data_IF_887555989136
#
_entry.id   IF_887555989136
#
_cell.length_a   1.000
_cell.length_b   1.000
_cell.length_c   1.000
_cell.angle_alpha   90.00
_cell.angle_beta   90.00
_cell.angle_gamma   90.00
#
_symmetry.space_group_name_H-M   'P 1'
#
loop_
_entity.id
_entity.type
_entity.pdbx_description
1 polymer ?
#
# COMPACT_ATOMS: atom_id res chain seq x y z
N UNK A 1 -5.00 -29.88 -16.05
CA UNK A 1 -4.45 -29.03 -15.08
C UNK A 1 -5.00 -28.28 -14.08
N UNK A 2 -4.69 -28.59 -13.23
CA UNK A 2 -5.51 -27.81 -11.89
C UNK A 2 -4.77 -27.11 -11.78
N UNK A 3 -4.98 -25.42 -11.93
CA UNK A 3 -4.49 -24.18 -11.92
C UNK A 3 -4.63 -23.78 -9.81
N UNK A 4 -3.27 -23.79 -9.74
CA UNK A 4 -3.82 -23.02 -7.53
C UNK A 4 -3.57 -21.77 -7.97
N UNK A 5 -5.31 -21.65 -7.44
CA UNK A 5 -5.47 -19.96 -7.48
C UNK A 5 -6.04 -19.34 -6.42
N UNK A 6 -6.06 -18.06 -6.02
CA UNK A 6 -6.98 -17.55 -5.12
C UNK A 6 -7.79 -17.14 -5.92
N UNK A 7 -9.41 -17.12 -5.34
CA UNK A 7 -9.76 -16.25 -5.56
C UNK A 7 -10.63 -15.53 -4.58
N UNK A 8 -10.99 -14.03 -4.69
CA UNK A 8 -10.92 -12.91 -4.08
C UNK A 8 -12.57 -11.68 -4.81
N UNK A 9 -13.10 -11.45 -3.58
CA UNK A 9 -14.04 -10.35 -3.79
C UNK A 9 -13.09 -9.36 -3.93
N UNK A 10 -13.59 -8.72 -5.73
CA UNK A 10 -12.86 -7.43 -6.08
C UNK A 10 -13.54 -6.42 -5.47
N UNK A 11 -12.71 -5.17 -4.86
CA UNK A 11 -13.23 -4.26 -4.40
C UNK A 11 -13.61 -3.16 -5.26
N UNK A 12 -14.98 -3.13 -5.35
CA UNK A 12 -15.43 -2.95 -6.78
C UNK A 12 -15.76 -1.43 -6.33
N UNK A 13 -15.66 -0.61 -4.96
CA UNK A 13 -15.86 0.78 -4.90
C UNK A 13 -15.09 1.29 -3.47
N UNK A 14 -13.24 1.26 -4.93
CA UNK A 14 -12.20 1.87 -3.77
C UNK A 14 -12.59 2.87 -3.59
N UNK A 15 -11.54 3.80 -2.66
CA UNK A 15 -11.81 5.18 -2.28
C UNK A 15 -10.71 5.85 -3.62
N UNK A 16 -11.06 7.23 -4.21
CA UNK A 16 -10.61 7.10 -5.28
C UNK A 16 -9.70 8.68 -5.46
N UNK A 17 -8.69 9.36 -5.64
CA UNK A 17 -8.20 10.57 -5.66
C UNK A 17 -8.66 10.63 -7.15
N UNK A 18 -9.13 11.92 -7.57
CA UNK A 18 -8.59 12.70 -9.20
C UNK A 18 -9.71 11.24 -9.90
N UNK A 19 -10.29 10.88 -9.45
CA UNK A 19 -10.76 9.59 -10.00
C UNK A 19 -9.79 8.49 -10.90
N UNK A 20 -9.03 8.30 -10.26
CA UNK A 20 -8.17 7.15 -9.98
C UNK A 20 -7.83 6.31 -8.69
N UNK A 21 -7.49 5.19 -9.02
CA UNK A 21 -7.76 3.95 -8.10
C UNK A 21 -6.23 3.94 -7.28
N UNK A 22 -6.32 3.79 -6.66
CA UNK A 22 -4.82 3.11 -5.43
C UNK A 22 -4.42 2.52 -4.41
N UNK A 23 -3.22 2.27 -4.40
CA UNK A 23 -2.65 1.13 -3.14
C UNK A 23 -1.81 2.17 -2.52
N UNK A 24 -1.93 1.33 -0.98
CA UNK A 24 -0.40 1.73 -0.56
C UNK A 24 0.12 0.92 0.20
N UNK A 25 1.53 0.78 0.11
CA UNK A 25 2.88 0.24 0.08
C UNK A 25 3.56 1.05 1.96
N UNK A 26 3.26 -0.08 2.64
CA UNK A 26 3.52 0.19 3.82
C UNK A 26 5.20 -0.90 4.61
N UNK A 27 5.61 -0.16 5.21
CA UNK A 27 7.49 -0.71 5.51
C UNK A 27 7.19 -0.54 6.81
N UNK A 28 7.16 -2.13 6.97
CA UNK A 28 7.09 -2.87 8.69
C UNK A 28 8.28 -3.56 9.00
N UNK A 29 9.26 -3.23 9.91
CA UNK A 29 9.93 -3.91 10.43
C UNK A 29 9.99 -4.63 11.24
N UNK A 30 9.83 -6.02 11.32
CA UNK A 30 10.10 -6.53 12.45
C UNK A 30 10.99 -7.53 13.17
N UNK A 31 11.47 -6.89 13.82
CA UNK A 31 12.89 -7.07 14.70
C UNK A 31 12.87 -8.37 15.77
N UNK A 32 11.79 -8.87 16.18
CA UNK A 32 12.13 -10.08 16.86
C UNK A 32 10.36 -10.92 16.88
N UNK A 33 10.14 -11.71 17.35
CA UNK A 33 8.95 -12.58 16.58
C UNK A 33 8.68 -13.05 18.66
N UNK A 34 9.89 -12.90 19.54
CA UNK A 34 9.93 -13.40 20.87
C UNK A 34 10.73 -12.78 21.41
N UNK A 35 9.97 -11.76 22.70
CA UNK A 35 9.32 -10.92 22.39
C UNK A 35 8.47 -10.09 21.33
N UNK A 36 7.58 -10.20 19.97
CA UNK A 36 7.37 -9.98 19.27
C UNK A 36 7.59 -8.28 19.15
N UNK A 37 8.28 -7.44 18.42
CA UNK A 37 8.68 -6.56 18.08
C UNK A 37 8.59 -6.14 16.80
N UNK A 38 7.59 -4.51 16.41
CA UNK A 38 6.79 -4.15 15.12
C UNK A 38 7.43 -2.71 15.25
N UNK A 39 8.03 -2.55 13.95
CA UNK A 39 8.20 -1.06 14.11
C UNK A 39 7.76 -0.86 12.75
N UNK A 40 6.96 0.45 12.57
CA UNK A 40 6.06 0.88 11.01
C UNK A 40 6.91 2.22 10.96
N UNK A 41 7.04 2.27 9.99
CA UNK A 41 8.27 3.34 9.18
C UNK A 41 7.31 4.43 8.83
N UNK A 42 7.69 5.90 9.33
CA UNK A 42 6.78 7.14 9.19
C UNK A 42 6.30 7.39 7.97
N UNK A 43 6.57 6.26 6.51
CA UNK A 43 6.16 7.17 5.43
C UNK A 43 6.11 5.51 4.61
N UNK A 44 5.28 5.94 3.52
CA UNK A 44 5.02 4.44 2.48
C UNK A 44 5.19 4.83 1.18
N UNK A 45 4.53 4.29 0.49
CA UNK A 45 3.84 4.62 -1.23
C UNK A 45 2.77 4.81 -1.60
N UNK A 46 2.32 5.32 -2.01
CA UNK A 46 0.97 5.93 -2.40
C UNK A 46 0.93 5.37 -4.23
N UNK A 47 0.36 4.25 -4.09
CA UNK A 47 0.39 4.25 -5.97
C UNK A 47 -0.66 4.22 -7.10
N UNK A 48 -0.79 5.13 -7.88
CA UNK A 48 -1.39 5.30 -8.49
C UNK A 48 -2.18 4.60 -9.79
N UNK A 49 -3.17 4.05 -10.26
CA UNK A 49 -3.66 4.31 -11.44
C UNK A 49 -3.13 4.81 -12.68
N UNK A 50 -3.15 4.43 -13.86
CA UNK A 50 -2.97 6.21 -14.79
C UNK A 50 -3.87 5.89 -15.48
N UNK A 51 -5.06 5.51 -15.50
CA UNK A 51 -6.27 5.63 -16.24
C UNK A 51 -7.56 5.84 -14.90
N UNK A 52 -8.99 6.37 -15.26
CA UNK A 52 -9.72 6.60 -14.71
C UNK A 52 -10.11 5.57 -14.32
N UNK A 53 -10.84 5.15 -13.01
CA UNK A 53 -11.42 3.78 -12.18
C UNK A 53 -12.82 3.92 -12.99
N UNK A 54 -13.40 2.89 -13.44
CA UNK A 54 -14.75 2.28 -14.51
C UNK A 54 -15.17 0.99 -14.00
N UNK A 55 -16.56 0.68 -13.80
CA UNK A 55 -16.74 -0.47 -13.37
C UNK A 55 -17.76 -0.96 -14.79
N UNK A 56 -17.00 -0.24 -16.00
CA UNK A 56 -18.23 -0.63 -17.42
C UNK A 56 -17.54 -1.76 -17.97
N UNK A 57 -18.44 -2.70 -18.59
CA UNK A 57 -17.45 -4.06 -19.12
C UNK A 57 -16.81 -3.81 -19.40
N UNK A 58 -16.32 -2.48 -20.39
CA UNK A 58 -15.02 -2.38 -21.13
C UNK A 58 -13.88 -2.19 -20.55
N UNK A 59 -14.58 -1.08 -19.41
CA UNK A 59 -13.08 -0.79 -18.40
C UNK A 59 -12.56 -2.31 -17.86
N UNK A 60 -13.55 -3.20 -17.26
CA UNK A 60 -12.98 -4.17 -16.39
C UNK A 60 -11.55 -5.16 -16.99
N UNK A 61 -11.69 -5.05 -18.13
CA UNK A 61 -10.45 -5.75 -19.23
C UNK A 61 -9.47 -4.45 -19.44
N UNK A 62 -9.33 -3.32 -18.92
CA UNK A 62 -8.20 -2.58 -18.72
C UNK A 62 -7.54 -2.65 -17.61
N UNK A 63 -6.13 -2.60 -17.56
CA UNK A 63 -5.42 -3.04 -16.67
C UNK A 63 -4.99 -1.69 -15.72
N UNK A 64 -4.60 -0.97 -16.77
CA UNK A 64 -4.34 0.70 -15.92
C UNK A 64 -5.12 1.03 -15.60
N UNK A 65 -6.83 0.90 -14.89
CA UNK A 65 -7.71 1.05 -14.01
C UNK A 65 -7.80 0.92 -12.71
N UNK A 66 -7.34 -0.75 -12.91
CA UNK A 66 -7.83 -1.59 -11.93
C UNK A 66 -6.59 -2.19 -11.40
N UNK A 67 -5.29 -2.56 -11.82
CA UNK A 67 -4.33 -2.78 -11.27
C UNK A 67 -3.16 -2.21 -11.05
N UNK A 68 -3.07 -1.19 -9.70
CA UNK A 68 -2.47 -0.29 -9.17
C UNK A 68 -0.14 -0.38 -9.36
N UNK A 69 0.00 -1.71 -9.66
CA UNK A 69 1.17 -2.10 -9.93
C UNK A 69 1.66 -1.75 -10.84
N UNK A 70 3.09 -0.99 -10.19
CA UNK A 70 3.83 0.07 -11.20
C UNK A 70 4.81 -0.70 -11.99
N UNK A 71 4.80 -1.84 -12.20
CA UNK A 71 5.65 -2.52 -13.53
C UNK A 71 4.27 -2.52 -14.37
N UNK A 72 2.70 -2.68 -14.24
CA UNK A 72 1.89 -2.32 -15.44
C UNK A 72 1.58 -0.69 -15.55
N UNK A 73 1.56 0.15 -14.44
CA UNK A 73 1.32 1.63 -14.90
C UNK A 73 2.40 2.23 -15.51
N UNK A 74 3.47 1.37 -15.46
CA UNK A 74 4.59 2.27 -16.00
C UNK A 74 4.81 2.35 -17.55
N UNK A 75 3.98 1.31 -17.92
CA UNK A 75 3.59 1.05 -19.69
C UNK A 75 2.78 1.68 -19.96
N UNK A 76 2.03 2.42 -19.62
CA UNK A 76 1.10 3.61 -20.14
C UNK A 76 1.86 4.54 -20.05
N UNK A 77 3.07 5.23 -21.40
CA UNK A 77 4.01 5.76 -21.21
C UNK A 77 3.37 7.22 -21.26
N UNK A 78 2.22 7.13 -22.13
CA UNK A 78 1.38 8.68 -21.94
C UNK A 78 0.92 9.66 -20.84
N UNK A 79 0.24 8.40 -19.84
CA UNK A 79 -0.27 8.91 -18.50
C UNK A 79 0.70 8.73 -17.29
N UNK A 80 1.63 8.29 -17.20
CA UNK A 80 1.86 7.66 -16.14
C UNK A 80 3.21 9.19 -16.12
N UNK A 81 2.86 9.76 -14.77
CA UNK A 81 3.92 10.65 -14.21
C UNK A 81 4.12 10.05 -13.31
N UNK A 82 6.16 10.08 -13.96
CA UNK A 82 6.91 9.88 -12.65
C UNK A 82 7.54 11.29 -11.32
N UNK A 83 7.63 11.17 -10.14
CA UNK A 83 7.99 12.35 -9.47
C UNK A 83 9.18 12.77 -10.12
N UNK A 84 9.07 13.56 -9.98
CA UNK A 84 10.74 14.32 -10.32
C UNK A 84 11.14 14.70 -8.92
N UNK A 85 12.57 14.30 -8.85
CA UNK A 85 13.28 14.00 -7.96
C UNK A 85 13.79 15.52 -7.45
N UNK A 86 13.45 16.46 -8.04
CA UNK A 86 13.67 18.01 -7.14
C UNK A 86 13.58 19.04 -6.29
N UNK A 87 13.55 18.94 -5.25
CA UNK A 87 13.41 19.50 -3.91
C UNK A 87 12.19 20.94 -4.64
N UNK A 88 12.14 21.23 -5.50
CA UNK A 88 10.99 22.08 -5.98
C UNK A 88 10.11 22.25 -7.00
N UNK A 89 9.78 21.10 -6.82
CA UNK A 89 8.24 20.50 -7.97
C UNK A 89 7.42 20.97 -6.64
N UNK A 90 6.81 22.49 -7.76
CA UNK A 90 5.21 22.86 -7.65
C UNK A 90 4.12 21.56 -7.16
N UNK A 91 3.28 21.92 -5.94
CA UNK A 91 2.30 21.14 -5.52
C UNK A 91 1.99 20.45 -6.60
N UNK A 92 1.30 21.66 -7.28
CA UNK A 92 0.68 20.71 -8.56
C UNK A 92 1.04 19.68 -9.23
N UNK A 93 2.59 19.57 -9.41
CA UNK A 93 3.44 18.85 -10.33
C UNK A 93 3.47 17.28 -9.32
N UNK A 94 3.34 17.38 -7.94
CA UNK A 94 3.68 16.29 -7.24
C UNK A 94 2.57 16.12 -6.88
N UNK A 95 0.84 16.43 -6.71
CA UNK A 95 -0.02 16.17 -7.04
C UNK A 95 -0.39 15.09 -8.13
N UNK A 96 -0.15 15.54 -8.82
CA UNK A 96 -0.40 14.75 -10.57
C UNK A 96 0.46 13.36 -11.03
N UNK A 97 1.39 13.43 -9.55
CA UNK A 97 1.95 11.72 -10.04
C UNK A 97 1.32 10.63 -9.67
N UNK A 98 2.24 10.10 -10.74
CA UNK A 98 1.58 8.40 -10.72
C UNK A 98 1.99 7.74 -9.05
N UNK A 99 2.80 8.39 -8.27
CA UNK A 99 3.32 8.33 -6.94
C UNK A 99 3.35 8.90 -5.99
N UNK A 100 2.61 8.84 -4.79
CA UNK A 100 3.17 9.93 -3.80
C UNK A 100 3.77 9.05 -2.57
N UNK A 101 4.10 9.86 -1.28
CA UNK A 101 5.04 9.49 -0.53
C UNK A 101 3.22 9.36 1.01
N UNK A 102 3.47 8.58 1.98
CA UNK A 102 2.03 8.63 2.01
C UNK A 102 2.28 9.74 3.03
N UNK A 103 2.88 10.49 3.51
CA UNK A 103 2.77 11.72 4.27
C UNK A 103 2.10 12.59 3.43
N UNK A 104 2.00 12.67 1.78
CA UNK A 104 1.73 13.57 0.92
C UNK A 104 0.18 13.18 0.87
N UNK A 105 -0.19 11.57 0.92
CA UNK A 105 -1.64 11.49 1.09
C UNK A 105 -2.18 12.18 2.29
N UNK A 106 -1.53 11.76 3.28
CA UNK A 106 -2.06 12.05 4.96
C UNK A 106 -2.16 14.16 5.28
N UNK A 107 -1.62 14.55 3.96
CA UNK A 107 -1.66 16.04 4.26
C UNK A 107 -2.72 16.50 3.19
N UNK A 108 -3.10 15.75 1.65
CA UNK A 108 -3.36 15.89 1.02
C UNK A 108 -5.00 15.72 1.65
N UNK A 109 -5.71 14.97 2.26
CA UNK A 109 -6.35 14.39 3.01
C UNK A 109 -7.13 15.40 4.26
N UNK A 110 -5.99 15.51 4.79
CA UNK A 110 -6.03 16.86 6.00
C UNK A 110 -6.77 18.51 5.05
N UNK A 111 -6.12 18.64 4.23
CA UNK A 111 -6.43 19.86 3.35
C UNK A 111 -7.76 19.31 2.35
N UNK A 112 -7.91 18.58 2.55
CA UNK A 112 -9.71 18.01 2.07
C UNK A 112 -10.62 18.55 3.20
N UNK A 113 -10.40 18.21 4.37
CA UNK A 113 -11.03 18.65 6.10
C UNK A 113 -11.53 17.31 6.28
N UNK A 114 -10.77 16.11 5.63
CA UNK A 114 -11.04 14.71 6.65
C UNK A 114 -10.13 14.57 7.12
N UNK A 115 -9.44 15.44 8.26
CA UNK A 115 -8.79 15.16 9.47
C UNK A 115 -9.26 13.89 10.42
N UNK A 116 -10.57 13.86 10.76
CA UNK A 116 -10.95 12.73 11.54
C UNK A 116 -10.88 11.33 10.86
N UNK A 117 -11.26 11.17 9.59
CA UNK A 117 -11.28 10.09 8.99
C UNK A 117 -9.83 9.56 8.53
N UNK A 118 -9.03 10.32 8.42
CA UNK A 118 -8.01 10.59 8.29
C UNK A 118 -6.85 9.56 9.86
N UNK A 119 -7.49 10.01 11.17
CA UNK A 119 -7.00 9.34 12.03
C UNK A 119 -7.78 8.03 12.25
N UNK A 120 -8.60 7.65 12.25
CA UNK A 120 -9.68 6.08 11.65
C UNK A 120 -9.14 5.42 10.79
N UNK A 121 -8.62 6.04 9.78
CA UNK A 121 -7.67 5.08 8.75
C UNK A 121 -6.52 5.35 9.53
N UNK A 122 -5.32 6.17 9.66
CA UNK A 122 -4.28 5.52 10.80
C UNK A 122 -4.49 4.27 11.35
N UNK A 123 -5.53 4.61 12.39
CA UNK A 123 -5.55 3.60 13.56
C UNK A 123 -6.55 2.30 13.10
N UNK A 124 -6.76 1.99 12.46
CA UNK A 124 -7.37 0.83 11.30
C UNK A 124 -6.58 0.27 10.56
N UNK A 125 -4.88 1.06 9.97
CA UNK A 125 -3.98 0.53 9.11
C UNK A 125 -3.21 0.10 10.36
N UNK A 126 -2.95 0.09 11.54
CA UNK A 126 -1.62 0.05 12.43
C UNK A 126 -2.41 -1.07 13.11
N UNK A 127 -3.59 -1.30 13.17
CA UNK A 127 -4.42 -2.53 13.96
C UNK A 127 -4.38 -3.80 13.07
N UNK A 128 -4.54 -3.63 12.03
CA UNK A 128 -4.60 -4.55 10.33
C UNK A 128 -3.37 -5.04 10.24
N UNK A 129 -2.00 -4.26 10.46
CA UNK A 129 -0.67 -4.54 10.59
C UNK A 129 -0.40 -5.93 11.86
N UNK A 130 -0.85 -5.06 13.15
CA UNK A 130 -0.25 -6.01 14.39
C UNK A 130 -1.16 -7.20 14.73
N UNK A 131 -2.91 -7.43 14.04
CA UNK A 131 -3.36 -8.32 14.40
C UNK A 131 -2.97 -9.27 13.11
N UNK A 132 -2.29 -9.05 11.76
CA UNK A 132 -1.82 -9.78 10.78
C UNK A 132 -0.41 -10.60 11.10
N UNK A 133 0.58 -9.70 12.67
CA UNK A 133 1.81 -10.24 12.60
C UNK A 133 1.46 -11.37 13.88
N UNK A 134 0.67 -10.83 14.49
CA UNK A 134 0.17 -11.25 16.23
C UNK A 134 -0.31 -13.07 15.24
N UNK A 135 -1.06 -13.21 14.15
CA UNK A 135 -1.68 -14.21 13.92
C UNK A 135 -1.05 -15.39 13.30
N UNK A 136 0.33 -14.92 13.20
CA UNK A 136 1.77 -15.75 12.78
C UNK A 136 2.71 -15.91 13.52
N UNK A 137 2.58 -15.29 15.12
CA UNK A 137 3.85 -15.35 15.97
C UNK A 137 3.94 -16.72 16.47
N UNK A 138 3.20 -17.39 17.04
CA UNK A 138 3.66 -18.52 17.54
C UNK A 138 3.96 -19.66 16.28
N UNK A 139 3.63 -18.97 15.45
CA UNK A 139 4.18 -20.31 14.18
C UNK A 139 5.71 -19.62 13.96
N UNK A 140 6.01 -18.63 13.80
CA UNK A 140 7.13 -18.41 13.21
C UNK A 140 8.24 -18.28 14.72
N UNK A 141 7.39 -17.63 15.96
CA UNK A 141 8.23 -17.93 17.05
C UNK A 141 9.00 -19.61 17.39
N UNK A 142 8.00 -20.49 17.22
CA UNK A 142 8.53 -22.11 17.74
C UNK A 142 9.26 -22.30 16.09
N UNK A 143 9.53 -22.25 15.49
CA UNK A 143 10.12 -22.62 14.32
C UNK A 143 12.18 -22.01 14.41
N UNK A 144 11.44 -20.23 14.90
CA UNK A 144 12.73 -19.63 15.46
C UNK A 144 13.72 -20.43 16.38
N UNK A 145 12.69 -20.93 17.38
CA UNK A 145 13.46 -21.79 18.76
C UNK A 145 14.10 -22.61 18.41
N UNK A 146 13.78 -23.12 17.00
CA UNK A 146 14.09 -24.83 16.98
C UNK A 146 15.95 -24.35 16.15
N UNK A 147 16.43 -22.98 15.97
CA UNK A 147 17.40 -22.79 15.33
C UNK A 147 18.39 -22.45 16.14
N UNK A 148 20.05 -23.18 15.91
CA UNK A 148 20.59 -22.82 16.63
C UNK A 148 21.71 -21.66 16.29
N UNK A 149 21.29 -20.92 15.44
CA UNK A 149 21.95 -19.79 15.52
C UNK A 149 20.69 -18.27 16.11
N UNK A 150 21.12 -18.00 17.03
CA UNK A 150 21.04 -16.58 17.81
C UNK A 150 21.25 -15.30 17.20
N UNK A 151 21.07 -15.47 15.75
CA UNK A 151 21.01 -13.96 14.99
C UNK A 151 19.67 -13.80 14.97
N UNK A 152 19.54 -12.52 15.30
CA UNK A 152 18.53 -12.13 15.27
C UNK A 152 18.17 -11.37 13.59
N UNK A 153 17.11 -12.12 12.95
CA UNK A 153 16.87 -11.44 11.56
C UNK A 153 15.85 -10.43 12.03
N UNK A 154 16.07 -9.44 11.08
CA UNK A 154 15.14 -8.51 11.05
C UNK A 154 14.29 -8.49 9.34
N UNK A 155 13.50 -8.56 9.66
CA UNK A 155 11.98 -8.58 8.19
C UNK A 155 11.79 -7.77 7.88
N UNK A 156 11.83 -6.94 6.55
CA UNK A 156 11.29 -5.98 5.97
C UNK A 156 10.02 -5.62 5.45
N UNK A 157 8.80 -6.08 5.83
CA UNK A 157 7.89 -6.55 5.35
C UNK A 157 6.66 -5.37 4.87
N UNK A 158 6.65 -6.03 3.61
CA UNK A 158 5.46 -4.87 2.84
C UNK A 158 3.98 -4.81 3.16
N UNK A 159 3.28 -4.21 3.75
CA UNK A 159 2.03 -4.17 3.33
C UNK A 159 1.44 -3.40 2.40
N UNK A 160 0.31 -3.89 1.74
CA UNK A 160 -0.71 -3.65 0.67
C UNK A 160 -1.69 -3.85 0.68
N UNK A 161 -2.81 -2.62 1.01
CA UNK A 161 -3.45 -2.53 1.22
C UNK A 161 -4.44 -1.28 0.16
N UNK A 162 -5.73 -1.58 -0.42
CA UNK A 162 -6.48 -0.53 -1.33
C UNK A 162 -7.62 0.02 -0.15
N UNK A 163 -7.82 1.39 0.22
CA UNK A 163 -8.62 2.20 0.71
C UNK A 163 -10.09 1.81 0.20
N UNK A 164 -10.80 1.80 1.01
CA UNK A 164 -12.63 1.37 0.93
C UNK A 164 -13.15 2.27 1.59
#
# INVERSE_FOLDING_TARGET
MSIDAILKRYIANPFLINGLKFDLRVYVAVTSYDPLRIYLFHDGLVRFCTEKYSTSKSALQNPFSHLTNYSINKKNAAAFQQNQDDAQADEVHALSSSKWSLQMLFKYLRDQGKAHELENFQQALEDLIVKTLVAVEDKIASVASGSTSRRNGFELKQFTGIPD
#
